data_IF_145357851228
#
_entry.id   IF_145357851228
#
_cell.length_a   1.000
_cell.length_b   1.000
_cell.length_c   1.000
_cell.angle_alpha   90.00
_cell.angle_beta   90.00
_cell.angle_gamma   90.00
#
_symmetry.space_group_name_H-M   'P 1'
#
loop_
_entity.id
_entity.type
_entity.pdbx_description
1 polymer ?
#
# COMPACT_ATOMS: atom_id res chain seq x y z
N UNK A 1 -20.95 -11.24 4.05
CA UNK A 1 -21.86 -11.06 5.28
C UNK A 1 -23.36 -10.96 5.60
N UNK A 2 -24.01 -10.13 4.89
CA UNK A 2 -25.44 -10.11 4.97
C UNK A 2 -26.07 -11.47 3.67
N UNK A 3 -25.03 -12.42 2.75
CA UNK A 3 -25.65 -12.94 2.44
C UNK A 3 -26.10 -14.57 2.90
N UNK A 4 -25.43 -14.94 3.75
CA UNK A 4 -25.26 -15.71 5.02
C UNK A 4 -26.23 -15.72 6.12
N UNK A 5 -26.95 -14.51 6.69
CA UNK A 5 -27.42 -13.85 7.71
C UNK A 5 -28.73 -14.58 7.94
N UNK A 6 -29.30 -14.90 6.85
CA UNK A 6 -30.75 -15.61 7.11
C UNK A 6 -30.58 -17.01 6.90
N UNK A 7 -29.65 -17.71 6.60
CA UNK A 7 -29.08 -18.89 6.85
C UNK A 7 -28.68 -19.39 8.63
N UNK A 8 -28.48 -18.63 8.51
CA UNK A 8 -27.80 -18.49 10.47
C UNK A 8 -28.46 -18.29 11.05
N UNK A 9 -29.35 -17.53 11.03
CA UNK A 9 -30.56 -17.73 11.82
C UNK A 9 -32.28 -19.13 11.23
N UNK A 10 -32.29 -19.29 10.14
CA UNK A 10 -32.75 -20.66 10.54
C UNK A 10 -32.31 -21.94 10.65
N UNK A 11 -31.14 -21.87 11.16
CA UNK A 11 -30.08 -22.75 11.79
C UNK A 11 -30.58 -22.65 13.25
N UNK A 12 -30.63 -21.50 14.16
CA UNK A 12 -31.02 -21.64 15.30
C UNK A 12 -32.13 -21.94 15.07
N UNK A 13 -33.76 -21.66 14.69
CA UNK A 13 -34.74 -22.28 14.77
C UNK A 13 -34.56 -23.90 15.24
N UNK A 14 -33.91 -24.62 14.63
CA UNK A 14 -33.95 -25.70 14.63
C UNK A 14 -33.06 -26.56 15.58
N UNK A 15 -31.91 -25.62 16.48
CA UNK A 15 -31.35 -25.94 17.92
C UNK A 15 -31.95 -25.85 18.97
N UNK A 16 -33.40 -25.72 18.67
CA UNK A 16 -34.31 -25.18 20.11
C UNK A 16 -34.68 -27.00 20.72
N UNK A 17 -34.57 -27.94 19.72
CA UNK A 17 -34.44 -29.00 19.96
C UNK A 17 -33.84 -30.03 20.72
N UNK A 18 -32.46 -29.50 21.36
CA UNK A 18 -31.55 -30.26 21.62
C UNK A 18 -31.00 -29.68 23.16
N UNK A 19 -31.13 -29.87 24.57
CA UNK A 19 -31.71 -29.79 25.68
C UNK A 19 -30.45 -29.44 25.96
N UNK A 20 -29.25 -30.29 25.61
CA UNK A 20 -27.73 -30.05 26.42
C UNK A 20 -26.63 -28.83 25.26
N UNK A 21 -27.02 -28.66 24.66
CA UNK A 21 -26.21 -27.30 23.79
C UNK A 21 -26.65 -26.42 24.19
N UNK A 22 -28.11 -26.42 24.78
CA UNK A 22 -28.58 -25.29 25.23
C UNK A 22 -27.89 -24.28 26.21
N UNK A 23 -27.18 -24.87 27.17
CA UNK A 23 -26.81 -24.42 28.18
C UNK A 23 -25.37 -23.48 28.47
N UNK A 24 -24.26 -24.26 27.24
CA UNK A 24 -23.10 -23.84 26.77
C UNK A 24 -23.53 -22.38 25.85
N UNK A 25 -24.22 -22.70 24.86
CA UNK A 25 -24.96 -21.52 24.28
C UNK A 25 -25.30 -19.94 24.93
N UNK A 26 -25.95 -20.65 25.92
CA UNK A 26 -26.59 -19.30 27.21
C UNK A 26 -25.33 -18.72 27.44
N UNK A 27 -24.68 -19.57 28.12
CA UNK A 27 -23.32 -18.81 28.93
C UNK A 27 -22.62 -17.86 27.91
N UNK A 28 -22.09 -18.20 26.60
CA UNK A 28 -21.73 -17.90 25.58
C UNK A 28 -22.14 -16.63 25.61
N UNK A 29 -23.64 -16.59 25.45
CA UNK A 29 -23.86 -15.51 24.86
C UNK A 29 -24.58 -14.66 26.12
N UNK A 30 -24.54 -15.10 27.34
CA UNK A 30 -25.01 -13.90 28.43
C UNK A 30 -23.67 -12.84 28.66
N UNK A 31 -22.60 -13.39 27.60
CA UNK A 31 -21.63 -12.27 27.61
C UNK A 31 -21.88 -11.17 26.78
N UNK A 32 -22.30 -11.69 25.66
CA UNK A 32 -22.82 -10.52 24.36
C UNK A 32 -23.87 -9.72 24.95
N UNK A 33 -24.68 -10.06 25.51
CA UNK A 33 -25.98 -9.95 26.15
C UNK A 33 -25.96 -8.67 26.99
N UNK A 34 -24.41 -8.46 27.72
CA UNK A 34 -23.94 -7.44 28.51
C UNK A 34 -23.47 -6.11 27.51
N UNK A 35 -23.20 -6.37 26.34
CA UNK A 35 -22.46 -5.48 25.21
C UNK A 35 -23.47 -4.44 24.91
N UNK A 36 -23.09 -3.42 24.47
CA UNK A 36 -23.95 -2.23 23.56
C UNK A 36 -24.24 -2.86 22.41
N UNK A 37 -23.75 -3.63 21.57
CA UNK A 37 -24.60 -4.33 20.34
C UNK A 37 -25.61 -5.07 20.35
N UNK A 38 -25.80 -5.88 21.60
CA UNK A 38 -27.04 -6.27 22.25
C UNK A 38 -28.43 -5.43 22.29
N UNK A 39 -28.01 -4.38 22.89
CA UNK A 39 -29.14 -3.00 23.26
C UNK A 39 -29.43 -2.57 21.31
N UNK A 40 -28.55 -2.57 21.13
CA UNK A 40 -28.82 -2.24 19.74
C UNK A 40 -29.82 -3.02 18.72
N UNK A 41 -29.33 -4.56 19.00
CA UNK A 41 -30.14 -5.71 18.45
C UNK A 41 -31.42 -5.69 18.59
N UNK A 42 -31.85 -5.38 20.65
CA UNK A 42 -33.09 -5.43 20.69
C UNK A 42 -33.75 -4.82 20.45
N UNK A 43 -33.15 -3.34 20.19
CA UNK A 43 -33.96 -2.10 19.17
C UNK A 43 -34.74 -2.15 17.98
N UNK A 44 -33.66 -3.16 17.59
CA UNK A 44 -33.77 -2.93 16.08
C UNK A 44 -35.03 -4.18 15.70
N UNK A 45 -34.95 -5.06 16.35
CA UNK A 45 -35.68 -6.00 16.71
C UNK A 45 -37.16 -5.57 17.14
N UNK A 46 -37.74 -5.03 18.13
CA UNK A 46 -38.36 -3.79 18.47
C UNK A 46 -39.21 -3.31 16.95
N UNK A 47 -38.22 -2.64 16.54
CA UNK A 47 -38.89 -1.92 15.32
C UNK A 47 -39.12 -2.79 14.15
N UNK A 48 -38.69 -3.70 14.03
CA UNK A 48 -39.03 -4.90 13.16
C UNK A 48 -40.28 -5.64 13.40
N UNK A 49 -40.82 -5.97 14.45
CA UNK A 49 -41.77 -6.40 14.81
C UNK A 49 -43.13 -5.55 14.57
N UNK A 50 -42.92 -4.06 15.38
CA UNK A 50 -43.86 -3.03 14.74
C UNK A 50 -44.11 -3.09 13.34
N UNK A 51 -42.77 -2.30 12.46
CA UNK A 51 -42.93 -2.40 10.96
C UNK A 51 -43.19 -3.43 10.26
N UNK A 52 -43.18 -4.51 10.08
CA UNK A 52 -43.15 -5.90 9.33
C UNK A 52 -43.60 -7.14 10.33
N UNK A 53 -43.79 -7.05 11.78
CA UNK A 53 -44.46 -8.26 12.52
C UNK A 53 -43.65 -9.36 12.57
N UNK A 54 -42.62 -8.86 12.47
CA UNK A 54 -41.56 -10.32 12.82
C UNK A 54 -41.15 -9.75 13.78
N UNK A 55 -40.88 -11.32 14.94
CA UNK A 55 -40.91 -11.18 16.19
C UNK A 55 -38.92 -12.18 15.66
N UNK A 56 -38.24 -11.87 16.66
CA UNK A 56 -36.89 -11.87 17.15
C UNK A 56 -36.82 -12.90 18.71
N UNK A 57 -36.16 -13.88 18.40
CA UNK A 57 -36.40 -14.24 19.64
C UNK A 57 -34.65 -14.02 20.40
N UNK A 58 -34.82 -14.47 21.88
CA UNK A 58 -33.73 -13.91 22.69
C UNK A 58 -32.03 -14.28 21.48
N UNK A 59 -32.09 -15.41 20.83
CA UNK A 59 -30.72 -15.86 20.15
C UNK A 59 -30.94 -15.39 18.88
N UNK A 60 -31.99 -15.03 18.05
CA UNK A 60 -31.64 -13.85 17.00
C UNK A 60 -31.50 -12.20 17.52
N UNK A 61 -31.08 -11.76 18.36
CA UNK A 61 -30.95 -10.73 19.06
C UNK A 61 -29.85 -10.96 19.53
N UNK A 62 -29.28 -12.51 19.81
CA UNK A 62 -28.03 -11.99 20.22
C UNK A 62 -26.70 -12.41 19.12
N UNK A 63 -27.58 -13.20 18.40
CA UNK A 63 -27.03 -13.22 16.82
C UNK A 63 -26.76 -12.25 16.19
N UNK A 64 -27.26 -11.14 16.42
CA UNK A 64 -27.67 -9.86 15.82
C UNK A 64 -26.32 -9.10 16.27
N UNK A 65 -26.23 -9.29 17.61
CA UNK A 65 -24.98 -8.96 18.18
C UNK A 65 -23.94 -9.24 17.53
N UNK A 66 -23.73 -10.54 17.94
CA UNK A 66 -22.19 -10.92 17.07
C UNK A 66 -21.96 -10.24 16.12
N UNK A 67 -22.81 -10.17 15.04
CA UNK A 67 -22.77 -9.56 13.84
C UNK A 67 -22.15 -8.44 13.57
N UNK A 68 -22.66 -7.50 14.67
CA UNK A 68 -22.59 -6.14 14.57
C UNK A 68 -21.27 -6.52 15.56
N UNK A 69 -21.17 -6.91 16.17
CA UNK A 69 -19.46 -7.29 17.35
C UNK A 69 -18.43 -7.80 16.21
N UNK A 70 -18.61 -8.18 15.13
CA UNK A 70 -17.72 -8.58 13.96
C UNK A 70 -17.70 -7.77 13.25
N UNK A 71 -18.71 -6.88 12.59
CA UNK A 71 -18.75 -5.95 11.56
C UNK A 71 -17.38 -5.18 11.86
N UNK A 72 -16.75 -4.38 11.08
CA UNK A 72 -15.27 -3.61 10.73
C UNK A 72 -16.01 -2.14 11.30
N UNK A 73 -16.01 -1.27 12.70
CA UNK A 73 -16.39 -0.54 12.68
C UNK A 73 -15.12 0.77 12.36
N UNK A 74 -15.48 2.28 11.93
CA UNK A 74 -14.43 2.82 11.76
C UNK A 74 -13.56 3.74 12.80
N UNK A 75 -15.06 3.81 13.82
CA UNK A 75 -14.98 3.95 15.48
C UNK A 75 -15.92 3.67 16.18
N UNK A 76 -14.62 2.87 17.36
CA UNK A 76 -15.25 2.08 18.40
C UNK A 76 -15.37 3.27 19.79
N UNK A 77 -16.25 3.31 20.66
CA UNK A 77 -16.19 4.23 21.34
C UNK A 77 -15.72 3.48 23.36
N UNK A 78 -15.52 2.09 22.61
CA UNK A 78 -14.55 0.87 23.63
C UNK A 78 -13.67 0.97 23.60
N UNK A 79 -12.90 1.38 22.15
CA UNK A 79 -11.57 0.91 21.63
C UNK A 79 -10.71 0.95 23.34
N UNK A 80 -10.84 2.08 24.40
CA UNK A 80 -9.95 2.24 25.49
C UNK A 80 -10.84 1.39 26.62
N UNK A 81 -11.95 0.57 26.26
CA UNK A 81 -12.31 -0.57 27.33
C UNK A 81 -11.25 -1.49 28.20
N UNK A 82 -11.33 -1.19 29.13
CA UNK A 82 -10.02 -2.13 30.01
C UNK A 82 -10.40 -3.87 29.21
N UNK A 83 -12.07 -4.02 29.02
CA UNK A 83 -12.14 -5.53 28.84
C UNK A 83 -11.34 -5.65 27.35
N UNK A 84 -10.63 -4.90 26.91
CA UNK A 84 -9.46 -5.26 25.68
C UNK A 84 -7.99 -5.10 25.88
N UNK A 85 -7.81 -4.90 27.32
CA UNK A 85 -6.11 -4.66 27.71
C UNK A 85 -5.40 -5.59 27.36
N UNK A 86 -5.70 -6.76 27.05
CA UNK A 86 -4.72 -8.35 26.54
C UNK A 86 -4.91 -7.89 24.92
N UNK A 87 -5.86 -7.60 24.60
CA UNK A 87 -5.54 -7.44 22.82
C UNK A 87 -4.84 -5.84 22.55
N UNK A 88 -4.96 -5.26 23.39
CA UNK A 88 -3.49 -4.08 23.37
C UNK A 88 -2.50 -3.95 23.33
N UNK A 89 -2.44 -5.01 24.62
CA UNK A 89 -0.64 -5.48 24.76
C UNK A 89 -0.13 -6.19 23.99
N UNK A 90 -1.16 -7.73 23.48
CA UNK A 90 -0.24 -7.85 21.99
C UNK A 90 -0.43 -7.21 20.65
N UNK A 91 -1.13 -6.26 21.21
CA UNK A 91 -0.53 -5.38 19.56
C UNK A 91 0.27 -4.41 19.56
N UNK A 92 0.53 -3.72 20.59
CA UNK A 92 1.84 -3.18 21.42
C UNK A 92 3.07 -3.84 21.00
N UNK A 93 3.25 -5.13 21.15
CA UNK A 93 4.26 -6.24 21.28
C UNK A 93 4.76 -6.37 20.07
N UNK A 94 3.65 -7.13 19.15
CA UNK A 94 3.25 -6.86 17.38
C UNK A 94 3.98 -5.67 16.61
N UNK A 95 3.82 -4.40 17.40
CA UNK A 95 4.11 -3.36 16.30
C UNK A 95 6.21 -2.72 17.18
N UNK A 96 5.82 -3.45 18.21
CA UNK A 96 7.13 -3.51 18.98
C UNK A 96 8.30 -4.54 18.52
N UNK A 97 7.68 -5.79 17.78
CA UNK A 97 8.18 -6.56 17.39
C UNK A 97 8.91 -6.32 15.79
N UNK A 98 7.47 -6.02 14.98
CA UNK A 98 7.64 -5.42 14.11
C UNK A 98 8.96 -4.72 13.27
N UNK A 99 9.30 -3.28 14.07
CA UNK A 99 10.33 -2.52 14.31
C UNK A 99 11.25 -3.04 15.00
N UNK A 100 11.27 -4.07 15.72
CA UNK A 100 12.45 -4.47 15.94
C UNK A 100 13.10 -5.69 14.91
N UNK A 101 12.29 -5.67 14.12
CA UNK A 101 12.63 -6.53 13.09
C UNK A 101 12.92 -6.38 11.46
N UNK A 102 12.59 -4.98 11.55
CA UNK A 102 12.75 -4.44 10.40
C UNK A 102 13.53 -2.87 10.71
N UNK A 103 14.29 -2.17 9.73
CA UNK A 103 14.65 -1.08 9.49
C UNK A 103 13.70 -0.04 9.34
N UNK A 104 12.39 -0.20 9.43
CA UNK A 104 11.48 0.61 9.11
C UNK A 104 11.13 1.68 10.83
N UNK A 105 10.38 2.35 10.66
CA UNK A 105 10.35 3.35 11.83
C UNK A 105 8.34 3.46 11.55
N UNK A 106 7.76 3.45 12.51
CA UNK A 106 6.39 4.18 12.58
C UNK A 106 6.19 5.42 13.13
N UNK A 107 5.60 6.63 12.63
CA UNK A 107 5.42 7.64 12.77
C UNK A 107 4.32 7.76 13.56
N UNK A 108 3.28 7.01 13.65
CA UNK A 108 2.29 7.51 14.81
C UNK A 108 1.58 6.42 15.21
N UNK A 109 2.60 5.59 16.17
CA UNK A 109 2.14 4.98 16.59
C UNK A 109 1.05 4.35 17.14
N UNK A 110 0.27 5.30 18.34
CA UNK A 110 -0.93 5.50 19.02
C UNK A 110 -2.15 5.35 18.53
N UNK A 111 -2.14 5.75 16.91
CA UNK A 111 -2.97 6.02 16.17
C UNK A 111 -2.82 4.21 15.19
N UNK A 112 -1.99 3.88 14.81
CA UNK A 112 -1.85 2.86 14.11
C UNK A 112 -2.26 1.26 15.07
N UNK A 113 -1.48 1.55 16.25
CA UNK A 113 -2.44 1.07 17.79
C UNK A 113 -3.94 0.81 17.92
N UNK A 114 -4.16 2.32 17.93
CA UNK A 114 -5.66 2.87 18.23
C UNK A 114 -6.78 1.84 17.07
N UNK A 115 -6.37 2.28 15.58
CA UNK A 115 -7.03 1.41 14.13
C UNK A 115 -6.56 -0.34 14.11
N UNK A 116 -5.90 -1.18 14.81
CA UNK A 116 -5.24 -2.04 14.89
C UNK A 116 -6.52 -2.74 16.09
N UNK A 117 -6.47 -1.75 17.29
CA UNK A 117 -7.47 -2.36 18.72
C UNK A 117 -9.00 -2.21 17.49
N UNK A 118 -9.43 -1.21 17.07
CA UNK A 118 -10.29 -1.52 16.48
C UNK A 118 -10.67 -2.60 15.44
N UNK A 119 -9.40 -2.52 14.59
CA UNK A 119 -10.08 -4.23 13.40
C UNK A 119 -9.70 -5.37 13.99
N UNK A 120 -8.56 -5.65 15.11
CA UNK A 120 -8.90 -6.79 15.68
C UNK A 120 -9.57 -7.14 16.59
N UNK A 121 -10.30 -6.37 17.50
CA UNK A 121 -11.94 -7.06 17.77
C UNK A 121 -12.91 -7.65 16.64
N UNK A 122 -12.99 -7.20 15.98
CA UNK A 122 -13.85 -7.64 15.26
C UNK A 122 -13.40 -8.69 14.60
N UNK A 123 -12.03 -8.74 14.11
CA UNK A 123 -11.82 -9.96 13.32
C UNK A 123 -11.67 -11.05 14.88
N UNK A 124 -11.35 -10.74 16.06
CA UNK A 124 -11.46 -11.84 17.01
C UNK A 124 -12.97 -12.20 17.15
N UNK A 125 -14.16 -11.83 17.14
CA UNK A 125 -15.08 -11.83 17.24
C UNK A 125 -15.42 -12.71 16.15
N UNK A 126 -15.10 -12.47 14.69
CA UNK A 126 -15.26 -13.36 13.45
C UNK A 126 -14.37 -14.69 13.63
N UNK A 127 -13.02 -14.36 14.01
CA UNK A 127 -12.65 -15.73 14.86
C UNK A 127 -13.26 -16.76 15.44
N UNK A 128 -13.85 -15.94 16.46
CA UNK A 128 -14.32 -17.56 17.52
C UNK A 128 -15.72 -17.64 17.22
N UNK A 129 -16.55 -17.21 16.03
CA UNK A 129 -18.04 -17.36 15.51
C UNK A 129 -17.38 -18.05 14.42
N UNK A 130 -16.31 -18.33 13.63
CA UNK A 130 -16.55 -18.74 12.27
C UNK A 130 -16.49 -17.98 11.29
N UNK A 131 -16.55 -16.92 11.59
CA UNK A 131 -17.57 -15.38 10.88
C UNK A 131 -16.10 -15.25 9.35
N UNK A 132 -16.24 -16.04 8.68
CA UNK A 132 -15.03 -15.45 7.22
C UNK A 132 -15.74 -14.50 6.99
N UNK A 133 -13.99 -14.01 6.66
CA UNK A 133 -13.64 -12.52 5.75
C UNK A 133 -12.42 -12.61 4.95
N UNK A 134 -13.13 -11.95 3.63
CA UNK A 134 -11.76 -11.69 2.74
C UNK A 134 -11.82 -10.54 2.04
N UNK A 135 -10.58 -10.12 2.54
CA UNK A 135 -9.68 -8.67 2.03
C UNK A 135 -9.85 -8.74 0.54
N UNK A 136 -10.39 -7.77 -0.26
CA UNK A 136 -10.44 -7.87 -1.68
C UNK A 136 -8.90 -7.29 -2.43
N UNK A 137 -8.27 -7.14 -1.34
CA UNK A 137 -6.59 -6.84 -1.79
C UNK A 137 -6.09 -7.49 -1.91
N UNK A 138 -5.66 -8.65 -1.15
CA UNK A 138 -4.75 -9.35 -0.97
C UNK A 138 -4.00 -9.54 -1.71
N UNK A 139 -4.32 -10.39 -2.69
CA UNK A 139 -3.55 -10.34 -4.13
C UNK A 139 -2.85 -9.56 -4.47
N UNK A 140 -3.12 -7.80 -4.65
CA UNK A 140 -2.53 -6.96 -5.00
C UNK A 140 -1.33 -6.57 -3.63
N UNK A 141 -1.61 -6.80 -2.51
CA UNK A 141 -0.88 -6.39 -1.41
C UNK A 141 0.44 -7.59 -1.62
N UNK A 142 -0.01 -8.83 -1.54
CA UNK A 142 0.97 -9.63 -1.90
C UNK A 142 1.82 -9.15 -3.14
N UNK A 143 1.39 -8.77 -4.04
CA UNK A 143 2.31 -8.81 -5.31
C UNK A 143 3.08 -7.61 -5.09
N UNK A 144 2.24 -6.04 -4.82
CA UNK A 144 3.02 -4.77 -4.89
C UNK A 144 3.78 -4.69 -3.48
N UNK A 145 3.28 -5.31 -2.30
CA UNK A 145 4.26 -5.09 -1.21
C UNK A 145 4.68 -6.36 -0.69
N UNK A 146 5.11 -6.77 -1.93
CA UNK A 146 5.41 -8.58 -0.71
C UNK A 146 6.55 -8.31 0.10
N UNK A 147 7.38 -7.50 -0.27
CA UNK A 147 8.33 -7.81 1.77
C UNK A 147 7.80 -7.24 2.71
N UNK A 148 6.95 -6.07 2.82
CA UNK A 148 6.06 -5.44 3.84
C UNK A 148 5.51 -6.97 4.50
N UNK A 149 4.00 -7.70 3.11
CA UNK A 149 3.49 -8.80 3.56
C UNK A 149 4.12 -10.02 4.50
N UNK A 150 5.20 -10.04 3.83
CA UNK A 150 6.31 -11.25 4.46
C UNK A 150 6.41 -10.80 6.14
N UNK A 151 7.02 -10.11 6.51
CA UNK A 151 7.22 -9.47 7.35
C UNK A 151 6.12 -9.30 8.42
N UNK A 152 5.40 -8.26 7.57
CA UNK A 152 3.98 -8.48 9.07
C UNK A 152 3.39 -9.98 9.16
N UNK A 153 3.79 -11.02 7.92
CA UNK A 153 3.02 -12.30 8.29
C UNK A 153 4.04 -12.92 9.50
N UNK A 154 5.32 -12.95 9.47
CA UNK A 154 6.24 -13.74 10.48
C UNK A 154 6.21 -12.26 12.01
N UNK A 155 5.96 -11.30 11.65
CA UNK A 155 5.49 -10.52 12.87
C UNK A 155 4.45 -11.20 13.52
N UNK A 156 3.14 -11.33 12.50
CA UNK A 156 1.92 -11.61 12.97
C UNK A 156 1.82 -12.96 13.88
N UNK A 157 3.19 -13.89 14.31
CA UNK A 157 3.11 -14.66 14.55
C UNK A 157 2.73 -14.59 16.14
N UNK A 158 3.48 -13.49 16.73
CA UNK A 158 3.00 -12.75 17.85
C UNK A 158 1.48 -13.26 18.31
N UNK A 159 0.78 -12.23 17.26
CA UNK A 159 -0.72 -12.30 17.41
C UNK A 159 -1.24 -13.28 17.34
N UNK A 160 -1.25 -14.59 16.67
CA UNK A 160 -1.33 -16.08 16.63
C UNK A 160 -0.88 -16.94 17.97
N UNK A 161 -0.19 -16.53 18.60
CA UNK A 161 0.40 -17.20 20.01
C UNK A 161 -0.52 -16.23 20.59
N UNK A 162 -0.45 -15.15 21.20
CA UNK A 162 -1.15 -14.09 22.06
C UNK A 162 -2.92 -14.62 21.90
N UNK A 163 -3.39 -14.68 20.80
CA UNK A 163 -4.28 -15.22 20.67
C UNK A 163 -5.12 -16.40 20.69
N UNK A 164 -3.97 -17.49 20.70
CA UNK A 164 -4.16 -19.07 19.96
C UNK A 164 -5.08 -19.17 18.70
N UNK A 165 -4.97 -18.02 18.18
CA UNK A 165 -5.39 -18.32 16.42
C UNK A 165 -4.50 -18.66 15.49
N UNK A 166 -5.19 -19.31 14.24
CA UNK A 166 -4.03 -19.10 13.40
C UNK A 166 -5.17 -17.81 12.18
N UNK A 167 -3.75 -17.14 11.58
CA UNK A 167 -4.30 -15.74 10.85
C UNK A 167 -4.19 -15.96 9.38
N UNK A 168 -5.61 -15.52 8.48
CA UNK A 168 -5.43 -16.09 7.10
C UNK A 168 -4.59 -14.87 6.40
N UNK A 169 -3.84 -15.70 4.90
CA UNK A 169 -3.54 -14.48 4.13
C UNK A 169 -4.27 -13.16 3.95
N UNK A 170 -5.77 -13.18 4.09
CA UNK A 170 -6.28 -12.06 3.92
C UNK A 170 -6.33 -11.38 5.07
N UNK A 171 -6.67 -11.97 6.42
CA UNK A 171 -6.18 -11.09 7.71
C UNK A 171 -4.59 -10.17 7.97
N UNK A 172 -3.94 -11.20 7.51
CA UNK A 172 -2.31 -10.47 7.47
C UNK A 172 -2.28 -9.24 6.07
N UNK A 173 -3.00 -9.32 5.48
CA UNK A 173 -3.02 -8.03 3.97
C UNK A 173 -4.02 -7.14 4.79
N UNK A 174 -4.63 -7.21 5.47
CA UNK A 174 -5.40 -6.19 6.49
C UNK A 174 -4.15 -5.62 7.91
N UNK A 175 -3.58 -6.62 8.11
CA UNK A 175 -2.74 -5.79 9.16
C UNK A 175 -1.38 -5.23 8.25
N UNK A 176 -0.95 -5.37 7.43
CA UNK A 176 -0.03 -5.20 6.24
C UNK A 176 -1.03 -3.78 5.90
N UNK A 177 -1.85 -3.34 5.44
CA UNK A 177 -2.34 -1.90 5.31
C UNK A 177 -2.49 -1.34 5.94
N UNK A 178 -2.61 -1.58 7.48
CA UNK A 178 -2.83 -1.15 8.59
C UNK A 178 -1.21 -0.32 8.70
N UNK A 179 -0.14 -1.40 9.29
CA UNK A 179 1.15 -1.12 9.24
C UNK A 179 1.57 0.07 8.16
N UNK A 180 1.67 -0.38 6.80
CA UNK A 180 2.01 -0.04 5.34
C UNK A 180 1.64 1.70 5.62
N UNK A 181 0.63 2.00 5.82
CA UNK A 181 -0.20 3.66 5.95
C UNK A 181 0.35 4.51 7.34
N UNK A 182 0.92 3.48 8.14
CA UNK A 182 1.87 4.29 8.94
C UNK A 182 3.41 4.51 9.08
N UNK A 183 3.76 3.52 7.66
CA UNK A 183 5.54 3.59 7.94
C UNK A 183 5.55 5.38 7.39
N UNK A 184 6.37 5.59 8.47
CA UNK A 184 7.51 6.74 8.16
C UNK A 184 7.84 6.85 6.58
N UNK A 185 7.38 7.99 5.45
CA UNK A 185 8.15 7.88 4.56
C UNK A 185 9.52 8.25 4.88
N UNK A 186 10.49 7.53 4.50
CA UNK A 186 11.98 7.84 4.95
C UNK A 186 12.21 7.50 4.01
N UNK A 187 12.91 7.74 2.33
CA UNK A 187 13.36 8.02 1.48
C UNK A 187 14.87 6.86 1.98
N UNK A 188 14.59 5.57 1.61
CA UNK A 188 15.11 4.79 2.24
C UNK A 188 16.51 4.75 2.83
N UNK A 189 16.96 5.04 3.65
CA UNK A 189 18.53 4.32 4.25
C UNK A 189 18.78 3.06 4.06
N UNK A 190 18.37 2.67 2.71
CA UNK A 190 19.58 1.81 2.22
C UNK A 190 20.20 2.39 1.82
N UNK A 191 21.36 2.09 2.27
CA UNK A 191 22.63 2.47 1.46
C UNK A 191 23.36 2.08 0.14
N UNK A 192 21.94 2.77 -0.90
CA UNK A 192 21.77 2.51 -2.30
C UNK A 192 21.16 3.65 -2.70
N UNK A 193 21.75 4.36 -2.60
CA UNK A 193 21.28 5.94 -3.30
C UNK A 193 22.43 5.80 -4.30
N UNK A 194 21.89 6.06 -5.32
CA UNK A 194 23.14 5.91 -6.32
C UNK A 194 23.56 7.20 -6.51
N UNK A 195 24.89 7.14 -6.60
CA UNK A 195 25.65 8.36 -7.10
C UNK A 195 25.03 8.82 -8.36
N UNK A 196 24.70 10.24 -8.60
CA UNK A 196 25.01 10.90 -10.07
C UNK A 196 24.79 12.19 -10.03
N UNK A 197 25.88 12.04 -11.34
CA UNK A 197 26.71 13.27 -11.54
C UNK A 197 26.13 13.83 -12.82
N UNK A 198 25.77 14.86 -13.34
CA UNK A 198 25.19 15.84 -14.29
C UNK A 198 27.02 16.36 -15.36
N UNK A 199 27.09 15.91 -15.94
CA UNK A 199 27.76 17.22 -16.76
C UNK A 199 26.93 17.69 -18.37
N UNK A 200 26.92 18.78 -18.22
CA UNK A 200 26.83 19.82 -19.11
C UNK A 200 27.19 21.37 -19.23
N UNK A 201 28.00 21.27 -20.93
CA UNK A 201 28.11 22.42 -21.39
C UNK A 201 27.46 23.56 -21.48
N UNK A 202 26.24 23.91 -21.52
CA UNK A 202 24.67 24.83 -22.47
C UNK A 202 24.91 25.92 -21.57
N UNK A 203 25.56 25.60 -20.40
CA UNK A 203 25.75 27.30 -19.12
C UNK A 203 24.62 26.71 -18.00
N UNK A 204 25.01 27.96 -17.13
CA UNK A 204 24.24 27.75 -16.00
C UNK A 204 22.89 27.65 -15.80
N UNK A 205 22.07 28.76 -16.86
CA UNK A 205 20.86 28.42 -16.76
C UNK A 205 19.85 27.55 -16.75
N UNK A 206 20.91 26.12 -17.82
CA UNK A 206 20.14 25.24 -18.65
C UNK A 206 20.82 24.06 -17.71
N UNK A 207 21.85 23.76 -16.99
CA UNK A 207 22.25 23.00 -16.27
C UNK A 207 21.33 23.00 -15.03
N UNK A 208 21.02 24.29 -14.59
CA UNK A 208 20.29 24.09 -13.11
C UNK A 208 19.03 23.89 -13.67
N UNK A 209 18.15 23.75 -15.00
CA UNK A 209 16.87 23.47 -15.42
C UNK A 209 16.89 22.01 -15.46
N UNK A 210 17.91 21.53 -16.16
CA UNK A 210 18.11 20.33 -16.22
C UNK A 210 18.33 19.11 -15.12
N UNK A 211 18.85 20.26 -13.65
CA UNK A 211 19.06 19.83 -12.41
C UNK A 211 17.90 19.28 -11.52
N UNK A 212 17.07 20.31 -11.86
CA UNK A 212 16.07 20.49 -10.86
C UNK A 212 15.04 19.54 -11.75
N UNK A 213 14.56 19.12 -13.38
CA UNK A 213 14.09 17.72 -13.61
C UNK A 213 14.78 16.85 -13.23
N UNK A 214 15.69 16.39 -13.16
CA UNK A 214 16.62 15.38 -12.77
C UNK A 214 15.89 14.79 -10.99
N UNK A 215 16.37 16.25 -10.23
CA UNK A 215 15.88 15.96 -8.63
C UNK A 215 14.22 15.58 -8.58
N UNK A 216 13.37 16.10 -9.88
CA UNK A 216 12.04 15.65 -9.78
C UNK A 216 11.71 14.29 -9.93
N UNK A 217 12.42 13.79 -11.44
CA UNK A 217 12.22 12.41 -11.51
C UNK A 217 13.09 11.22 -10.48
N UNK A 218 13.89 11.75 -9.77
CA UNK A 218 15.01 10.82 -9.05
C UNK A 218 15.13 11.71 -7.49
N UNK A 219 13.90 11.91 -6.54
CA UNK A 219 14.02 12.41 -5.74
C UNK A 219 14.44 11.96 -4.57
N UNK A 220 14.96 10.67 -4.46
CA UNK A 220 15.91 9.49 -3.68
C UNK A 220 16.96 9.69 -4.21
N UNK A 221 17.45 9.78 -5.08
CA UNK A 221 19.38 9.45 -5.65
C UNK A 221 19.79 10.59 -4.94
N UNK A 222 21.10 10.47 -5.13
CA UNK A 222 22.31 11.37 -4.65
C UNK A 222 22.85 12.43 -5.81
N UNK A 223 21.84 13.51 -6.52
CA UNK A 223 22.85 13.80 -7.34
C UNK A 223 23.53 14.66 -6.74
N UNK A 224 25.05 14.67 -6.60
CA UNK A 224 25.90 15.41 -6.89
C UNK A 224 26.17 16.57 -7.50
N UNK A 225 27.03 16.91 -8.10
CA UNK A 225 27.85 17.86 -7.94
C UNK A 225 27.18 18.34 -10.09
N UNK A 226 26.79 19.40 -10.56
CA UNK A 226 27.01 19.64 -11.86
C UNK A 226 28.43 20.29 -12.31
N UNK A 227 28.76 19.76 -13.72
CA UNK A 227 29.93 20.00 -14.37
C UNK A 227 29.80 20.22 -15.71
N UNK A 228 30.82 20.88 -16.38
CA UNK A 228 31.21 21.04 -17.49
C UNK A 228 32.00 19.84 -17.94
N UNK A 229 31.85 19.31 -19.10
CA UNK A 229 32.88 18.07 -19.76
C UNK A 229 34.78 18.44 -19.40
N UNK A 230 34.87 19.70 -19.31
CA UNK A 230 35.92 20.06 -18.83
C UNK A 230 36.62 19.64 -17.03
N UNK A 231 35.41 20.14 -16.67
CA UNK A 231 35.34 20.21 -14.95
C UNK A 231 35.46 18.70 -14.73
N UNK A 232 34.42 17.37 -15.52
CA UNK A 232 34.20 16.51 -15.02
C UNK A 232 35.88 15.90 -15.31
N UNK A 233 36.21 15.71 -16.64
CA UNK A 233 37.53 15.06 -16.74
C UNK A 233 38.65 15.46 -16.17
N UNK A 234 38.64 16.73 -15.32
CA UNK A 234 40.21 17.44 -14.60
C UNK A 234 39.79 16.95 -13.21
N UNK A 235 38.59 16.25 -12.96
CA UNK A 235 38.47 15.65 -11.13
C UNK A 235 38.69 14.04 -11.40
N UNK A 236 39.79 13.98 -10.89
CA UNK A 236 40.41 12.95 -10.26
C UNK A 236 39.66 11.51 -9.08
N UNK A 237 39.32 12.51 -7.86
CA UNK A 237 38.67 11.84 -6.96
C UNK A 237 37.14 11.46 -7.36
N UNK A 238 36.65 11.25 -8.44
CA UNK A 238 35.40 10.52 -8.87
C UNK A 238 35.52 9.13 -8.84
N UNK A 239 35.19 8.54 -7.90
CA UNK A 239 35.76 6.91 -7.60
C UNK A 239 34.81 6.00 -7.88
N UNK A 240 33.75 6.50 -7.41
CA UNK A 240 32.44 5.95 -8.13
C UNK A 240 31.04 6.52 -7.83
N UNK A 241 30.58 5.99 -9.46
CA UNK A 241 29.56 7.17 -9.93
C UNK A 241 28.23 5.58 -10.51
N UNK A 242 27.71 6.30 -10.19
CA UNK A 242 26.20 4.99 -10.51
C UNK A 242 25.96 5.50 -11.79
N UNK A 243 25.79 6.40 -12.31
CA UNK A 243 24.77 7.00 -13.48
C UNK A 243 25.61 8.65 -13.99
N UNK A 244 26.00 8.40 -14.85
CA UNK A 244 26.11 10.05 -15.43
C UNK A 244 25.22 10.64 -16.80
N UNK A 245 24.75 12.05 -16.48
CA UNK A 245 23.74 12.45 -16.95
C UNK A 245 24.35 13.32 -18.02
N UNK A 246 24.23 13.14 -19.16
CA UNK A 246 25.12 14.30 -20.16
C UNK A 246 24.09 14.75 -21.23
N UNK A 247 24.38 16.15 -21.36
CA UNK A 247 23.97 16.44 -22.58
C UNK A 247 24.73 16.42 -24.10
N UNK A 248 26.28 15.80 -23.72
CA UNK A 248 27.44 15.83 -24.73
C UNK A 248 27.17 14.61 -24.89
N UNK A 249 27.32 14.24 -26.17
CA UNK A 249 27.23 12.92 -27.20
C UNK A 249 28.59 12.48 -27.21
N UNK A 250 29.45 13.10 -26.88
CA UNK A 250 30.72 12.84 -27.04
C UNK A 250 31.66 12.25 -25.75
N UNK A 251 31.02 12.74 -24.73
CA UNK A 251 31.21 12.64 -23.08
C UNK A 251 31.93 11.07 -22.77
N UNK A 252 33.11 10.86 -23.37
CA UNK A 252 34.16 9.55 -22.70
C UNK A 252 34.10 9.26 -21.24
N UNK A 253 33.71 8.17 -20.67
CA UNK A 253 33.73 8.09 -19.43
C UNK A 253 33.70 6.22 -18.93
N UNK A 254 34.38 6.11 -17.80
CA UNK A 254 34.64 4.94 -17.32
C UNK A 254 33.06 4.32 -16.79
N UNK A 255 32.39 5.13 -16.52
CA UNK A 255 30.98 5.07 -15.27
C UNK A 255 29.74 4.78 -16.84
N UNK A 256 28.80 4.70 -16.61
CA UNK A 256 27.52 4.30 -17.36
C UNK A 256 27.44 5.80 -17.96
N UNK A 257 26.76 6.10 -18.78
CA UNK A 257 26.77 7.54 -19.55
C UNK A 257 25.28 7.56 -20.45
N UNK A 258 24.19 8.35 -19.66
CA UNK A 258 23.21 8.32 -20.20
C UNK A 258 22.78 9.32 -21.07
N UNK A 259 22.24 9.52 -22.02
CA UNK A 259 22.43 10.80 -22.90
C UNK A 259 21.29 11.39 -22.83
N UNK A 260 20.90 12.42 -22.79
CA UNK A 260 19.52 13.19 -21.95
C UNK A 260 19.75 15.06 -23.59
N UNK A 261 18.61 14.91 -23.83
CA UNK A 261 17.91 16.69 -23.99
C UNK A 261 17.92 17.53 -22.36
N UNK A 262 18.65 19.11 -22.83
CA UNK A 262 19.33 19.11 -21.71
C UNK A 262 17.28 19.47 -20.75
N UNK A 263 16.51 19.95 -22.11
CA UNK A 263 14.35 19.93 -21.13
C UNK A 263 14.67 18.00 -21.61
N UNK A 264 14.36 17.51 -20.60
CA UNK A 264 13.71 16.08 -20.61
C UNK A 264 12.95 16.13 -21.21
N UNK A 265 12.52 15.20 -22.26
CA UNK A 265 11.70 14.63 -22.85
C UNK A 265 11.00 13.26 -22.08
N UNK A 266 10.02 12.94 -22.00
CA UNK A 266 9.56 11.87 -21.75
C UNK A 266 10.31 10.17 -22.13
N UNK A 267 10.72 10.10 -23.19
CA UNK A 267 11.85 9.24 -23.76
C UNK A 267 13.16 9.50 -22.90
N UNK A 268 13.42 10.61 -22.56
CA UNK A 268 15.34 10.79 -21.08
C UNK A 268 14.42 10.31 -19.87
N UNK A 269 13.31 10.49 -19.64
CA UNK A 269 12.46 10.60 -18.16
C UNK A 269 12.48 8.39 -18.08
N UNK A 270 11.70 8.17 -19.02
CA UNK A 270 11.57 6.34 -18.44
C UNK A 270 13.20 5.75 -19.19
N UNK A 271 14.24 6.61 -19.83
CA UNK A 271 15.86 5.87 -19.72
C UNK A 271 16.39 6.24 -18.31
N UNK A 272 16.15 6.88 -18.16
CA UNK A 272 17.04 7.19 -16.66
C UNK A 272 16.37 6.57 -16.01
N UNK A 273 14.51 6.29 -15.39
CA UNK A 273 13.78 5.60 -14.38
C UNK A 273 13.85 4.38 -14.74
N UNK A 274 14.23 3.40 -15.87
CA UNK A 274 14.59 2.11 -16.51
C UNK A 274 15.91 1.96 -15.84
N UNK A 275 16.96 2.74 -15.67
CA UNK A 275 18.45 2.31 -15.65
C UNK A 275 18.16 2.63 -14.33
N UNK A 276 17.31 3.16 -13.88
CA UNK A 276 17.37 3.67 -11.57
C UNK A 276 16.98 2.41 -11.26
N UNK A 277 16.03 1.54 -12.14
CA UNK A 277 15.08 0.49 -11.45
C UNK A 277 16.26 -1.04 -12.08
N UNK A 278 16.18 -1.09 -12.64
CA UNK A 278 17.05 -2.41 -13.59
C UNK A 278 18.64 -2.65 -13.55
N UNK A 279 19.50 -1.42 -13.49
CA UNK A 279 20.74 -1.64 -13.82
C UNK A 279 21.09 -1.76 -15.03
N UNK A 280 19.60 -1.98 -16.37
CA UNK A 280 20.40 -3.00 -17.81
C UNK A 280 20.31 -1.01 -18.61
N UNK A 281 21.16 -1.09 -19.48
CA UNK A 281 21.04 -0.08 -20.39
C UNK A 281 20.56 -1.30 -21.45
N UNK A 282 19.09 -0.97 -21.75
CA UNK A 282 18.39 -1.92 -22.49
C UNK A 282 19.01 -1.88 -24.29
N UNK A 283 20.06 -2.90 -24.51
CA UNK A 283 20.96 -2.93 -26.14
C UNK A 283 19.81 -3.07 -26.89
N UNK A 284 18.80 -3.32 -26.79
CA UNK A 284 17.30 -3.17 -27.18
C UNK A 284 16.84 -2.07 -27.59
N UNK A 285 17.81 -1.43 -28.81
CA UNK A 285 17.77 -0.02 -29.33
C UNK A 285 16.57 0.07 -29.96
N UNK A 286 14.76 -0.37 -29.33
CA UNK A 286 14.13 0.38 -30.00
C UNK A 286 13.20 1.21 -29.09
N UNK A 287 13.31 2.43 -29.14
CA UNK A 287 12.83 3.98 -28.20
C UNK A 287 11.33 3.68 -27.61
N UNK A 288 10.80 4.39 -26.73
CA UNK A 288 9.64 4.18 -26.36
C UNK A 288 8.99 4.62 -27.92
N UNK A 289 9.46 5.80 -28.55
CA UNK A 289 8.54 6.37 -29.96
C UNK A 289 9.19 4.93 -30.76
N UNK A 290 9.73 4.07 -30.88
CA UNK A 290 9.99 2.99 -31.56
C UNK A 290 8.72 2.20 -31.35
N UNK A 291 8.73 1.69 -30.31
CA UNK A 291 7.45 0.91 -29.50
C UNK A 291 6.25 1.78 -30.13
N UNK A 292 5.92 3.33 -29.87
CA UNK A 292 4.24 3.73 -30.09
C UNK A 292 4.49 3.50 -31.56
N UNK A 293 5.49 3.70 -32.73
CA UNK A 293 5.15 3.81 -33.78
C UNK A 293 4.99 2.61 -34.66
N UNK A 294 5.56 1.77 -33.64
CA UNK A 294 5.11 -0.32 -34.51
C UNK A 294 3.95 -0.51 -33.89
N UNK A 295 3.16 -0.33 -32.55
CA UNK A 295 1.92 -0.85 -31.80
C UNK A 295 0.79 0.66 -32.94
N UNK A 296 1.60 2.08 -33.10
CA UNK A 296 0.15 2.44 -33.73
C UNK A 296 -0.21 2.52 -35.21
N UNK A 297 1.33 2.16 -35.84
CA UNK A 297 1.13 0.91 -37.29
C UNK A 297 0.84 -0.21 -37.24
N UNK A 298 -0.07 -0.71 -36.10
CA UNK A 298 -0.45 -1.96 -36.07
C UNK A 298 -2.40 -1.89 -36.28
N UNK A 299 -2.94 -0.32 -36.48
CA UNK A 299 -4.07 0.12 -36.04
C UNK A 299 -4.59 1.46 -37.48
N UNK A 300 -3.43 2.19 -37.43
CA UNK A 300 -3.49 3.41 -38.69
C UNK A 300 -2.70 2.47 -39.71
N UNK A 301 -2.91 2.48 -41.26
CA UNK A 301 -2.72 2.05 -42.38
C UNK A 301 -1.95 3.63 -43.13
N UNK A 302 -2.31 4.58 -42.99
CA UNK A 302 -1.68 5.45 -42.86
C UNK A 302 -0.77 6.78 -42.45
N UNK A 303 0.43 6.51 -42.95
CA UNK A 303 1.62 6.84 -42.45
C UNK A 303 1.22 8.32 -41.65
N UNK A 304 1.12 9.29 -42.88
CA UNK A 304 0.46 10.48 -41.77
C UNK A 304 -0.34 10.89 -40.85
N UNK A 305 -1.41 10.12 -41.37
CA UNK A 305 -1.95 9.96 -39.65
C UNK A 305 -1.58 9.69 -38.32
N UNK A 306 -1.08 8.24 -38.46
CA UNK A 306 -0.01 7.21 -37.69
C UNK A 306 1.18 8.45 -36.92
N UNK A 307 1.76 8.97 -38.03
CA UNK A 307 2.92 9.92 -37.68
C UNK A 307 2.24 11.19 -36.66
N UNK A 308 1.37 11.93 -36.74
CA UNK A 308 0.77 12.74 -36.31
C UNK A 308 -0.01 12.69 -34.94
N UNK A 309 -0.85 11.39 -34.93
CA UNK A 309 -1.11 11.11 -33.55
C UNK A 309 0.04 10.36 -32.60
N UNK A 310 1.10 9.92 -33.03
CA UNK A 310 2.59 9.84 -32.35
C UNK A 310 2.68 10.85 -32.02
N UNK A 311 2.56 12.20 -32.34
CA UNK A 311 3.47 13.02 -32.23
C UNK A 311 2.43 13.79 -31.43
N UNK A 312 0.83 13.94 -31.09
CA UNK A 312 -0.01 14.17 -30.15
C UNK A 312 0.24 13.46 -29.42
N UNK A 313 0.46 12.06 -28.81
CA UNK A 313 0.41 11.43 -28.07
C UNK A 313 1.87 11.66 -27.17
N UNK A 314 2.95 11.74 -27.72
CA UNK A 314 4.21 11.38 -27.11
C UNK A 314 4.04 14.01 -26.66
N UNK A 315 3.37 14.78 -27.44
CA UNK A 315 3.11 16.09 -26.92
C UNK A 315 2.30 15.85 -25.10
N UNK A 316 1.14 15.42 -25.33
CA UNK A 316 0.50 14.79 -24.16
C UNK A 316 1.51 14.17 -22.64
N UNK A 317 1.64 13.40 -22.88
CA UNK A 317 2.60 12.32 -22.30
C UNK A 317 3.86 13.03 -21.66
N UNK A 318 4.71 13.87 -22.66
CA UNK A 318 5.28 15.34 -22.48
C UNK A 318 4.88 16.46 -21.14
N UNK A 319 3.63 17.08 -22.06
CA UNK A 319 2.92 17.96 -20.74
C UNK A 319 2.45 17.70 -19.24
N UNK A 320 2.15 15.85 -19.53
CA UNK A 320 1.49 16.01 -18.18
C UNK A 320 2.75 15.65 -17.06
N UNK A 321 3.86 14.67 -17.37
CA UNK A 321 5.16 14.53 -16.73
C UNK A 321 5.87 15.71 -16.50
N UNK A 322 5.92 16.90 -17.10
CA UNK A 322 6.29 18.38 -16.93
C UNK A 322 5.50 19.17 -15.92
N UNK A 323 3.98 19.01 -16.10
CA UNK A 323 3.19 19.81 -14.99
C UNK A 323 3.44 18.83 -13.74
N UNK A 324 3.59 18.24 -14.08
CA UNK A 324 3.75 17.15 -12.54
C UNK A 324 4.84 17.13 -11.68
N UNK A 325 6.24 18.07 -12.93
CA UNK A 325 7.29 18.68 -12.21
C UNK A 325 7.06 20.15 -11.69
N UNK A 326 6.82 20.51 -12.35
CA UNK A 326 6.40 22.01 -11.78
C UNK A 326 5.40 22.33 -10.51
N UNK A 327 4.02 21.04 -10.28
CA UNK A 327 2.85 21.43 -9.57
C UNK A 327 2.88 21.32 -8.15
N UNK A 328 3.88 20.22 -8.00
CA UNK A 328 4.06 20.01 -6.51
C UNK A 328 4.96 20.77 -5.47
N UNK A 329 5.07 22.45 -5.67
CA UNK A 329 6.09 23.38 -5.01
C UNK A 329 4.50 24.38 -4.00
N UNK A 330 3.36 23.47 -3.89
CA UNK A 330 2.11 24.35 -3.64
C UNK A 330 1.47 23.64 -2.46
#
# INVERSE_FOLDING_TARGET
MLQVLPYLLLGCDTVTNNQDKHKEIEQEFSLIRKRIEYQVSKKLGERLFETFGISFSELDRSLLAILLLSYRKDRDIHAESKDFQHLRMALEEFIWYFESQTRMEIEQKEDLLRNLVIHCKALLFRKNYGIFSKNPLTRQIRSKYSELFVITKKCAEVLEEAWQIRLTDDEIAYLTIHVGGFLKYTPSIQNNTKKIYIVCDEGVGVSKLLLKQCRFYLPNEQIGAVFTTEQFKSVEDITQVDLLITTNDELESRFPVLKVNPILEAEDILRITDFMKNKVLRKDGRTFKDNLSTIIATYISDKHAAAKLQEEIQLLINQELVIQAFLDES
#
